data_IF_492691874232
#
_entry.id   IF_492691874232
#
_cell.length_a   1.000
_cell.length_b   1.000
_cell.length_c   1.000
_cell.angle_alpha   90.00
_cell.angle_beta   90.00
_cell.angle_gamma   90.00
#
_symmetry.space_group_name_H-M   'P 1'
#
loop_
_entity.id
_entity.type
_entity.pdbx_description
1 polymer ?
#
# COMPACT_ATOMS: atom_id res chain seq x y z
N UNK A 1 -30.02 4.39 -12.00
CA UNK A 1 -29.21 5.50 -11.72
C UNK A 1 -28.21 4.99 -10.82
N UNK A 2 -26.96 4.96 -11.63
CA UNK A 2 -25.87 4.02 -10.87
C UNK A 2 -24.61 4.66 -11.56
N UNK A 3 -23.85 6.02 -10.51
CA UNK A 3 -22.35 6.40 -11.58
C UNK A 3 -21.45 5.12 -10.31
N UNK A 4 -21.35 4.44 -10.74
CA UNK A 4 -19.66 3.81 -9.99
C UNK A 4 -18.56 4.20 -10.73
N UNK A 5 -17.59 5.04 -10.43
CA UNK A 5 -15.78 4.92 -10.42
C UNK A 5 -15.39 4.11 -10.18
N UNK A 6 -14.96 3.04 -11.33
CA UNK A 6 -13.94 2.36 -11.38
C UNK A 6 -12.31 3.37 -11.45
N UNK A 7 -12.12 3.27 -10.39
CA UNK A 7 -10.46 4.18 -10.36
C UNK A 7 -9.81 2.80 -10.08
N UNK A 8 -8.98 2.77 -11.90
CA UNK A 8 -7.95 1.98 -11.15
C UNK A 8 -6.49 2.61 -10.75
N UNK A 9 -6.57 2.20 -9.55
CA UNK A 9 -5.24 2.24 -8.40
C UNK A 9 -4.02 3.70 -9.18
N UNK A 10 -3.55 4.23 -8.62
CA UNK A 10 -2.51 5.38 -7.86
C UNK A 10 -1.78 4.47 -7.12
N UNK A 11 -0.79 4.16 -7.48
CA UNK A 11 0.66 4.21 -6.74
C UNK A 11 1.25 5.41 -7.32
N UNK A 12 1.49 6.42 -6.37
CA UNK A 12 1.90 7.67 -5.59
C UNK A 12 1.09 8.46 -5.03
N UNK A 13 1.81 9.17 -3.82
CA UNK A 13 1.48 10.04 -2.75
C UNK A 13 0.30 11.16 -3.94
N UNK A 14 -0.87 11.52 -2.57
CA UNK A 14 -1.92 12.59 -3.29
C UNK A 14 -3.27 11.43 -3.32
N UNK A 15 -4.35 11.78 -2.35
CA UNK A 15 -5.62 11.18 -2.43
C UNK A 15 -6.28 12.10 -3.30
N UNK A 16 -6.04 12.26 -4.74
CA UNK A 16 -6.74 12.96 -5.11
C UNK A 16 -6.99 12.81 -6.87
N UNK A 17 -7.81 11.63 -6.86
CA UNK A 17 -8.68 11.69 -8.49
C UNK A 17 -8.22 10.41 -8.75
N UNK A 18 -8.44 9.11 -9.29
CA UNK A 18 -8.19 8.84 -10.28
C UNK A 18 -7.52 9.11 -11.40
N UNK A 19 -6.91 7.74 -11.98
CA UNK A 19 -5.51 8.11 -12.59
C UNK A 19 -6.72 7.91 -14.10
N UNK A 20 -7.87 7.03 -13.90
CA UNK A 20 -8.84 6.77 -14.89
C UNK A 20 -10.00 6.59 -14.59
N UNK A 21 -11.46 7.00 -15.11
CA UNK A 21 -12.76 6.21 -14.92
C UNK A 21 -12.96 5.46 -16.11
N UNK A 22 -13.34 4.36 -15.59
CA UNK A 22 -14.51 3.72 -17.12
C UNK A 22 -15.91 3.83 -16.58
N UNK A 23 -16.81 4.21 -17.32
CA UNK A 23 -18.64 4.02 -17.16
C UNK A 23 -19.06 2.97 -18.82
N UNK A 24 -20.34 2.87 -18.59
CA UNK A 24 -21.13 2.43 -19.54
C UNK A 24 -20.80 4.05 -20.41
N UNK A 25 -21.54 3.74 -21.91
CA UNK A 25 -22.03 4.65 -22.81
C UNK A 25 -23.72 5.66 -22.50
N UNK A 26 -23.77 5.75 -20.76
CA UNK A 26 -25.08 6.15 -20.43
C UNK A 26 -24.91 7.78 -21.12
N UNK A 27 -25.79 8.42 -21.10
CA UNK A 27 -26.15 9.69 -21.40
C UNK A 27 -25.48 11.05 -20.32
N UNK A 28 -25.26 10.43 -19.25
CA UNK A 28 -25.23 10.96 -17.99
C UNK A 28 -23.79 11.24 -17.56
N UNK A 29 -22.58 9.75 -18.20
CA UNK A 29 -21.65 9.77 -18.58
C UNK A 29 -20.81 10.89 -19.79
N UNK A 30 -21.14 10.34 -20.70
CA UNK A 30 -20.44 11.20 -22.05
C UNK A 30 -21.12 12.91 -22.35
N UNK A 31 -21.44 13.34 -21.30
CA UNK A 31 -21.85 14.36 -21.15
C UNK A 31 -20.41 15.94 -21.34
N UNK A 32 -20.92 16.76 -21.79
CA UNK A 32 -20.00 18.14 -21.40
C UNK A 32 -19.10 18.38 -20.36
N UNK A 33 -20.18 18.59 -19.78
CA UNK A 33 -19.71 19.18 -18.36
C UNK A 33 -18.73 17.72 -17.75
N UNK A 34 -19.13 16.75 -17.83
CA UNK A 34 -18.27 15.41 -17.14
C UNK A 34 -17.21 15.61 -17.60
N UNK A 35 -17.11 15.67 -19.26
CA UNK A 35 -15.74 15.79 -19.56
C UNK A 35 -14.83 16.70 -19.55
N UNK A 36 -15.15 17.91 -19.03
CA UNK A 36 -14.33 19.01 -18.80
C UNK A 36 -14.08 18.74 -17.06
N UNK A 37 -14.73 18.49 -16.64
CA UNK A 37 -14.73 17.95 -15.08
C UNK A 37 -13.13 17.14 -14.63
N UNK A 38 -13.62 16.00 -15.62
CA UNK A 38 -12.42 14.56 -15.89
C UNK A 38 -11.17 14.89 -16.05
N UNK A 39 -11.44 16.09 -17.47
CA UNK A 39 -10.18 16.96 -17.48
C UNK A 39 -9.60 18.09 -16.80
N UNK A 40 -9.83 18.94 -15.85
CA UNK A 40 -9.62 19.48 -15.16
C UNK A 40 -8.85 18.66 -13.92
N UNK A 41 -9.16 17.77 -13.72
CA UNK A 41 -8.64 16.95 -12.92
C UNK A 41 -7.42 15.81 -13.12
N UNK A 42 -7.34 15.73 -14.66
CA UNK A 42 -6.35 14.75 -15.28
C UNK A 42 -6.67 13.56 -15.51
N UNK A 43 -8.30 13.50 -15.50
CA UNK A 43 -8.70 11.96 -15.26
C UNK A 43 -8.78 11.70 -16.62
N UNK A 44 -8.57 10.68 -17.02
CA UNK A 44 -8.74 9.72 -18.30
C UNK A 44 -10.26 9.12 -18.14
N UNK A 45 -11.27 9.24 -19.20
CA UNK A 45 -12.55 8.72 -19.05
C UNK A 45 -12.58 7.73 -20.19
N UNK A 46 -12.70 6.70 -20.05
CA UNK A 46 -13.31 5.58 -20.99
C UNK A 46 -14.22 4.74 -21.05
N UNK A 47 -15.09 5.54 -21.88
CA UNK A 47 -16.28 4.47 -22.47
C UNK A 47 -16.58 3.00 -22.58
N UNK A 48 -17.12 2.41 -21.89
CA UNK A 48 -17.35 0.93 -22.32
C UNK A 48 -17.82 0.44 -23.65
N UNK A 49 -17.91 -0.49 -24.72
CA UNK A 49 -18.42 -0.17 -25.76
C UNK A 49 -20.11 -0.78 -25.36
N UNK A 50 -21.03 -0.57 -25.95
CA UNK A 50 -22.13 -1.46 -25.52
C UNK A 50 -22.29 -2.80 -25.87
N UNK A 51 -22.98 -3.83 -24.90
CA UNK A 51 -23.16 -5.15 -24.63
C UNK A 51 -21.21 -5.67 -24.50
N UNK A 52 -20.60 -4.97 -23.79
CA UNK A 52 -19.37 -5.77 -23.20
C UNK A 52 -19.60 -6.04 -21.88
N UNK A 53 -20.38 -7.07 -20.93
CA UNK A 53 -20.49 -7.13 -19.57
C UNK A 53 -19.36 -7.91 -18.66
N UNK A 54 -18.08 -8.29 -19.68
CA UNK A 54 -16.88 -8.15 -19.02
C UNK A 54 -16.35 -7.06 -17.98
N UNK A 55 -16.18 -5.84 -18.59
CA UNK A 55 -15.91 -4.60 -18.42
C UNK A 55 -16.69 -3.70 -16.95
N UNK A 56 -17.86 -4.37 -17.03
CA UNK A 56 -18.56 -4.26 -15.63
C UNK A 56 -18.83 -5.25 -14.40
N UNK A 57 -18.33 -6.57 -15.12
CA UNK A 57 -18.94 -7.40 -14.11
C UNK A 57 -18.04 -7.44 -12.60
N UNK A 58 -17.00 -6.99 -12.26
CA UNK A 58 -16.68 -6.45 -10.84
C UNK A 58 -17.24 -5.13 -10.58
N UNK A 59 -18.01 -4.36 -10.73
CA UNK A 59 -19.27 -3.81 -10.57
C UNK A 59 -20.04 -4.14 -9.94
N UNK A 60 -20.87 -4.93 -11.53
CA UNK A 60 -21.70 -5.71 -10.58
C UNK A 60 -21.81 -7.29 -9.41
N UNK A 61 -20.65 -7.63 -9.40
CA UNK A 61 -20.58 -9.09 -8.43
C UNK A 61 -20.39 -7.47 -6.63
N UNK A 62 -19.62 -6.49 -6.95
CA UNK A 62 -19.87 -5.58 -5.83
C UNK A 62 -21.05 -5.13 -5.60
N UNK A 63 -22.07 -4.39 -6.37
CA UNK A 63 -23.14 -3.72 -6.20
C UNK A 63 -24.25 -5.23 -5.40
N UNK A 64 -23.90 -6.48 -6.27
CA UNK A 64 -24.64 -7.86 -5.13
C UNK A 64 -24.47 -7.90 -4.17
N UNK A 65 -23.52 -7.90 -3.55
CA UNK A 65 -22.74 -8.04 -2.27
C UNK A 65 -23.35 -6.54 -1.51
N UNK A 66 -23.14 -5.96 -1.65
CA UNK A 66 -23.94 -4.47 -0.99
C UNK A 66 -25.89 -4.69 -0.98
N UNK A 67 -26.25 -4.98 -2.28
CA UNK A 67 -27.71 -5.36 -1.87
C UNK A 67 -27.86 -6.61 -1.25
N UNK A 68 -27.57 -7.50 -1.05
CA UNK A 68 -26.97 -8.52 -0.18
C UNK A 68 -26.92 -8.16 1.32
N UNK A 69 -26.31 -7.05 1.36
CA UNK A 69 -26.18 -6.66 2.63
C UNK A 69 -27.11 -6.22 3.53
N UNK A 70 -27.98 -4.82 2.26
CA UNK A 70 -29.13 -4.10 2.37
C UNK A 70 -29.94 -4.69 2.88
N UNK A 71 -30.24 -5.59 2.23
CA UNK A 71 -31.47 -6.80 2.00
C UNK A 71 -31.88 -7.37 3.43
N UNK A 72 -30.73 -7.50 4.00
CA UNK A 72 -30.46 -8.70 5.64
C UNK A 72 -30.69 -7.32 6.66
N UNK A 73 -29.97 -5.40 6.53
CA UNK A 73 -30.21 -4.87 7.10
C UNK A 73 -31.17 -3.85 7.48
N UNK A 74 -32.04 -3.94 6.29
CA UNK A 74 -33.67 -3.32 6.20
C UNK A 74 -34.74 -4.35 6.32
N UNK A 75 -35.29 -4.63 7.46
CA UNK A 75 -35.79 -5.58 7.87
C UNK A 75 -37.21 -4.51 7.50
N UNK A 76 -38.33 -5.44 7.16
CA UNK A 76 -39.62 -5.57 7.26
C UNK A 76 -40.10 -4.11 6.44
N UNK A 77 -39.84 -3.22 6.96
CA UNK A 77 -40.43 -1.64 6.52
C UNK A 77 -39.00 -1.20 5.35
N UNK A 78 -39.33 -1.37 3.70
CA UNK A 78 -38.04 -1.21 3.07
C UNK A 78 -37.96 0.29 2.25
N UNK A 79 -38.20 1.24 3.71
CA UNK A 79 -38.11 2.18 3.02
C UNK A 79 -37.09 3.16 3.56
N UNK A 80 -36.26 2.59 5.07
CA UNK A 80 -35.14 2.90 5.66
C UNK A 80 -33.45 2.41 4.98
N UNK A 81 -33.60 2.08 3.59
CA UNK A 81 -32.81 1.68 2.75
C UNK A 81 -31.36 2.97 2.75
N UNK A 82 -31.57 4.03 2.65
CA UNK A 82 -31.00 5.23 2.49
C UNK A 82 -29.84 5.64 4.06
N UNK A 83 -30.62 5.19 4.95
CA UNK A 83 -29.93 5.73 5.71
C UNK A 83 -29.03 4.52 6.66
N UNK A 84 -29.94 3.18 6.28
CA UNK A 84 -28.79 1.51 6.23
C UNK A 84 -27.73 1.55 5.31
N UNK A 85 -27.61 2.79 4.53
CA UNK A 85 -26.73 2.44 3.27
C UNK A 85 -25.28 2.89 3.82
N UNK A 86 -25.15 3.81 4.37
CA UNK A 86 -23.76 3.90 5.57
C UNK A 86 -23.39 2.57 5.99
N UNK A 87 -24.19 1.92 7.20
CA UNK A 87 -23.75 1.30 7.67
C UNK A 87 -23.24 -0.66 7.20
N UNK A 88 -23.79 -0.45 6.00
CA UNK A 88 -23.73 -1.36 5.02
C UNK A 88 -22.37 -1.23 4.10
N UNK A 89 -22.33 -0.17 3.90
CA UNK A 89 -20.94 -0.18 2.94
C UNK A 89 -19.73 0.10 3.81
N UNK A 90 -20.11 0.46 5.41
CA UNK A 90 -18.84 -0.04 6.20
C UNK A 90 -18.75 -1.08 6.35
N UNK A 91 -20.08 -2.35 6.74
CA UNK A 91 -19.73 -3.35 6.84
C UNK A 91 -19.35 -4.29 5.46
N UNK A 92 -19.49 -3.60 4.52
CA UNK A 92 -18.58 -4.50 3.37
C UNK A 92 -17.12 -3.77 2.66
N UNK A 93 -16.44 -2.84 3.19
CA UNK A 93 -15.53 -2.50 3.42
C UNK A 93 -14.46 -3.01 4.35
N UNK A 94 -14.98 -3.83 5.45
CA UNK A 94 -14.47 -4.24 6.50
C UNK A 94 -14.57 -5.78 6.69
N UNK A 95 -15.36 -6.00 5.73
CA UNK A 95 -15.50 -7.62 5.81
C UNK A 95 -14.35 -8.51 4.94
N UNK A 96 -14.27 -9.75 5.67
CA UNK A 96 -12.48 -10.35 5.35
C UNK A 96 -13.60 -11.03 3.72
N UNK A 97 -12.34 -10.80 2.83
CA UNK A 97 -12.96 -11.52 1.68
C UNK A 97 -12.02 -12.88 1.42
N UNK A 98 -12.24 -13.57 1.20
CA UNK A 98 -11.33 -15.24 1.26
C UNK A 98 -10.35 -14.89 0.40
N UNK A 99 -11.30 -14.90 -1.05
CA UNK A 99 -10.22 -14.78 -2.35
C UNK A 99 -9.36 -13.76 -2.66
N UNK A 100 -9.44 -12.37 -1.66
CA UNK A 100 -8.60 -11.63 -1.50
C UNK A 100 -7.44 -11.84 0.05
N UNK A 101 -8.06 -12.92 0.36
CA UNK A 101 -6.83 -12.89 1.85
C UNK A 101 -7.05 -11.82 2.74
N UNK A 102 -7.75 -10.83 2.39
CA UNK A 102 -7.85 -9.50 3.10
C UNK A 102 -9.50 -8.76 3.00
N UNK A 103 -9.60 -7.47 4.15
CA UNK A 103 -10.77 -7.08 3.90
C UNK A 103 -10.82 -6.24 2.86
N UNK A 104 -11.25 -5.24 1.85
CA UNK A 104 -11.20 -3.99 0.92
C UNK A 104 -10.32 -2.95 1.50
N UNK A 105 -11.31 -2.55 2.76
CA UNK A 105 -10.56 -1.20 2.88
C UNK A 105 -9.16 -1.75 3.98
N UNK A 106 -8.54 -2.71 4.34
CA UNK A 106 -6.96 -3.26 4.47
C UNK A 106 -6.59 -3.03 2.74
N UNK A 107 -7.21 -3.62 1.90
CA UNK A 107 -6.40 -3.67 0.28
C UNK A 107 -5.98 -2.25 0.01
N UNK A 108 -7.16 -1.04 0.00
CA UNK A 108 -6.75 0.63 0.32
C UNK A 108 -5.84 0.93 1.38
N UNK A 109 -6.14 0.75 2.49
CA UNK A 109 -5.26 1.80 3.19
C UNK A 109 -3.91 0.88 2.98
N UNK A 110 -3.73 -0.47 3.42
CA UNK A 110 -2.41 -1.12 3.79
C UNK A 110 -1.55 -1.30 2.63
N UNK A 111 -2.29 -1.35 1.24
CA UNK A 111 -1.56 -1.45 0.16
C UNK A 111 -0.49 -0.22 0.15
N UNK A 112 -1.00 1.02 0.13
CA UNK A 112 -0.64 2.07 0.14
C UNK A 112 0.80 2.23 1.07
N UNK A 113 0.54 2.05 2.46
CA UNK A 113 1.55 2.16 3.65
C UNK A 113 2.08 0.76 3.29
N UNK A 114 2.29 -0.56 2.65
CA UNK A 114 3.20 -1.41 2.37
C UNK A 114 4.18 -0.96 0.99
N UNK A 115 3.61 -0.24 0.22
CA UNK A 115 4.28 0.22 -1.39
C UNK A 115 4.71 1.56 -0.74
N UNK A 116 4.46 2.49 0.09
CA UNK A 116 5.23 3.53 0.58
C UNK A 116 6.36 3.07 1.38
N UNK A 117 6.46 1.68 2.83
CA UNK A 117 7.39 1.48 2.72
C UNK A 117 8.39 0.75 2.07
N UNK A 118 8.21 -0.02 1.07
CA UNK A 118 9.08 -0.66 -0.12
C UNK A 118 9.65 0.58 -0.66
N UNK A 119 9.05 1.76 -0.93
CA UNK A 119 9.86 2.63 -1.74
C UNK A 119 10.80 3.30 -1.29
N UNK A 120 10.54 3.76 0.25
CA UNK A 120 11.27 5.11 0.85
C UNK A 120 12.87 4.14 1.53
N UNK A 121 13.48 3.34 1.31
CA UNK A 121 14.72 2.93 1.83
C UNK A 121 15.93 3.82 1.48
N UNK A 122 15.80 5.28 1.49
CA UNK A 122 17.11 6.07 0.74
C UNK A 122 18.60 5.53 1.84
N UNK A 123 19.43 5.29 1.14
CA UNK A 123 20.56 4.70 1.36
C UNK A 123 21.66 5.38 1.36
N UNK A 124 22.63 5.36 2.34
CA UNK A 124 23.46 6.56 2.24
C UNK A 124 24.95 5.98 2.24
N UNK A 125 26.18 6.34 1.59
CA UNK A 125 27.45 6.20 1.69
C UNK A 125 27.88 6.12 3.03
N UNK A 126 28.69 5.06 3.67
CA UNK A 126 28.68 5.01 5.03
C UNK A 126 27.78 4.20 5.85
N UNK A 127 26.71 4.10 5.74
CA UNK A 127 25.14 3.36 6.83
C UNK A 127 25.37 1.86 6.51
N UNK A 128 24.78 1.61 7.75
CA UNK A 128 25.07 0.04 7.78
C UNK A 128 23.80 -0.42 7.43
N UNK A 129 23.98 -1.82 6.72
CA UNK A 129 22.67 -2.35 6.10
C UNK A 129 22.90 -4.03 6.59
N UNK A 130 21.95 -4.58 6.78
CA UNK A 130 21.46 -5.91 6.24
C UNK A 130 21.24 -6.43 5.28
N UNK A 131 22.03 -7.74 4.22
CA UNK A 131 21.51 -8.35 3.31
C UNK A 131 20.32 -9.75 3.51
N UNK A 132 19.35 -9.33 2.25
CA UNK A 132 18.82 -11.05 2.60
C UNK A 132 19.23 -11.80 1.71
N UNK A 133 19.51 -12.93 2.42
CA UNK A 133 19.80 -14.38 1.91
C UNK A 133 18.78 -14.92 0.67
N UNK A 134 18.42 -14.78 -0.38
CA UNK A 134 17.86 -15.42 -1.58
C UNK A 134 18.24 -17.27 -1.36
N UNK A 135 19.22 -17.85 -1.08
CA UNK A 135 19.52 -18.87 -1.60
C UNK A 135 18.91 -19.70 -0.80
N UNK A 136 18.22 -20.61 -1.46
CA UNK A 136 16.92 -21.50 -0.73
C UNK A 136 17.66 -22.81 0.08
N UNK A 137 18.34 -22.55 1.08
CA UNK A 137 18.35 -23.34 2.47
C UNK A 137 17.44 -24.15 2.81
N UNK A 138 16.94 -25.39 2.78
CA UNK A 138 16.22 -25.72 3.63
C UNK A 138 16.45 -25.67 5.08
N UNK A 139 16.07 -24.80 5.67
CA UNK A 139 16.22 -24.55 6.66
C UNK A 139 15.62 -25.98 8.18
N UNK A 140 15.87 -26.67 8.66
CA UNK A 140 15.50 -27.74 8.91
C UNK A 140 14.90 -27.78 10.65
N UNK A 141 14.71 -26.08 11.24
CA UNK A 141 14.50 -25.20 11.97
C UNK A 141 14.16 -24.03 11.87
N UNK A 142 12.60 -23.60 13.06
CA UNK A 142 12.06 -23.08 12.53
C UNK A 142 12.55 -21.57 13.43
N UNK A 143 12.83 -20.60 12.59
CA UNK A 143 13.12 -19.26 12.92
C UNK A 143 14.83 -18.75 13.12
N UNK A 144 15.41 -18.93 11.96
CA UNK A 144 16.35 -18.14 11.70
C UNK A 144 15.75 -16.46 10.94
N UNK A 145 16.68 -15.65 11.03
CA UNK A 145 16.66 -14.55 10.23
C UNK A 145 17.47 -14.72 8.95
N UNK A 146 17.01 -15.01 7.65
CA UNK A 146 17.68 -14.81 6.39
C UNK A 146 18.31 -13.40 6.23
N UNK A 147 18.40 -12.30 7.16
CA UNK A 147 19.24 -11.75 7.12
C UNK A 147 20.60 -11.69 7.34
N UNK A 148 21.58 -11.82 6.75
CA UNK A 148 22.95 -11.75 6.54
C UNK A 148 23.82 -10.10 6.84
N UNK A 149 24.63 -10.60 7.75
CA UNK A 149 25.13 -9.39 8.89
C UNK A 149 24.92 -7.74 8.36
N UNK A 150 25.83 -7.30 9.27
CA UNK A 150 25.81 -5.54 9.07
C UNK A 150 27.04 -5.33 8.01
N UNK A 151 26.31 -4.96 6.67
CA UNK A 151 27.70 -4.32 5.86
C UNK A 151 27.62 -3.03 5.89
N UNK A 152 28.46 -2.08 5.31
CA UNK A 152 28.51 -0.99 4.76
C UNK A 152 28.40 -0.44 3.38
N UNK A 153 27.88 0.50 3.29
CA UNK A 153 27.51 1.19 1.97
C UNK A 153 28.44 2.11 1.40
N UNK A 154 29.38 1.51 0.46
CA UNK A 154 30.23 2.16 -0.27
C UNK A 154 29.80 3.04 -0.95
N UNK A 155 29.18 3.05 -2.11
CA UNK A 155 28.49 3.50 -3.33
C UNK A 155 26.89 3.15 -3.61
N UNK A 156 26.02 4.32 -3.27
CA UNK A 156 24.41 4.18 -4.67
C UNK A 156 24.71 4.75 -5.45
N UNK A 157 24.36 4.28 -6.07
CA UNK A 157 23.91 4.27 -7.79
C UNK A 157 22.31 5.05 -7.48
N UNK A 158 21.72 5.71 -9.00
CA UNK A 158 20.84 6.35 -8.77
C UNK A 158 19.58 5.47 -9.39
N UNK A 159 20.44 4.21 -9.98
CA UNK A 159 19.55 3.28 -10.78
C UNK A 159 18.70 1.99 -9.26
N UNK A 160 19.27 2.59 -8.29
CA UNK A 160 19.00 1.66 -7.33
C UNK A 160 19.98 0.29 -6.88
N UNK A 161 20.56 0.51 -7.42
CA UNK A 161 22.21 -1.14 -7.31
C UNK A 161 22.88 0.00 -5.98
N UNK A 162 23.09 -1.05 -5.63
CA UNK A 162 23.96 -0.37 -3.78
C UNK A 162 25.38 -1.51 -3.95
N UNK A 163 26.38 -0.96 -3.42
CA UNK A 163 27.59 -0.87 -3.58
C UNK A 163 27.46 -1.59 -1.72
N UNK A 164 28.22 -2.94 -1.62
CA UNK A 164 28.27 -2.91 -0.32
C UNK A 164 29.76 -3.47 0.33
N UNK A 165 30.27 -2.91 1.18
CA UNK A 165 31.68 -3.28 1.75
C UNK A 165 32.01 -4.42 2.97
N UNK A 166 32.13 -6.01 2.29
CA UNK A 166 32.32 -6.93 3.29
C UNK A 166 33.30 -6.21 4.50
N UNK A 167 32.99 -7.28 5.34
CA UNK A 167 33.54 -6.96 6.65
C UNK A 167 34.90 -7.64 7.09
N UNK A 168 35.41 -8.75 5.99
CA UNK A 168 35.86 -9.59 5.93
C UNK A 168 36.97 -10.00 5.02
N UNK A 169 36.51 -9.04 3.87
CA UNK A 169 37.25 -8.94 2.57
C UNK A 169 37.10 -7.54 2.61
N UNK A 170 38.00 -6.93 1.54
CA UNK A 170 37.78 -5.42 1.02
C UNK A 170 37.33 -5.45 -0.29
N UNK A 171 36.98 -7.21 -0.57
CA UNK A 171 35.62 -6.77 -1.69
C UNK A 171 34.83 -5.73 -1.69
N UNK A 172 34.43 -5.09 -2.88
CA UNK A 172 32.97 -4.84 -2.78
C UNK A 172 32.14 -5.33 -3.76
N UNK A 173 30.89 -5.55 -3.35
CA UNK A 173 30.02 -6.43 -4.08
C UNK A 173 28.62 -5.44 -4.38
N UNK A 174 27.90 -5.96 -6.00
CA UNK A 174 26.89 -5.11 -6.35
C UNK A 174 25.61 -5.97 -5.75
N UNK A 175 24.54 -5.25 -4.86
CA UNK A 175 23.21 -5.76 -4.98
C UNK A 175 22.28 -4.84 -5.40
N UNK A 176 21.46 -5.41 -5.27
CA UNK A 176 19.61 -4.73 -5.41
C UNK A 176 19.57 -3.68 -4.12
N UNK A 177 19.06 -3.01 -4.11
CA UNK A 177 18.79 -2.23 -2.52
C UNK A 177 17.61 -2.37 -2.03
N UNK A 178 16.41 -3.04 -3.44
CA UNK A 178 15.38 -3.76 -2.48
C UNK A 178 15.52 -4.98 -1.20
N UNK A 179 17.07 -5.52 -1.75
CA UNK A 179 16.71 -6.85 -0.62
C UNK A 179 17.98 -6.23 0.47
N UNK A 180 18.38 -4.98 0.81
CA UNK A 180 18.42 -4.63 1.65
C UNK A 180 17.20 -3.98 2.87
N UNK A 181 18.29 -4.10 4.29
CA UNK A 181 17.58 -3.51 5.30
C UNK A 181 18.52 -2.60 6.25
N UNK A 182 17.84 -1.25 6.65
CA UNK A 182 19.09 -0.57 7.44
C UNK A 182 19.22 -1.06 8.75
N UNK A 183 20.24 -0.88 9.46
CA UNK A 183 20.75 -1.83 10.61
C UNK A 183 20.37 -0.89 11.36
N UNK A 184 19.56 -1.01 12.09
CA UNK A 184 19.42 -0.28 13.93
C UNK A 184 20.28 -0.81 14.76
N UNK A 185 21.28 0.26 15.07
CA UNK A 185 22.09 0.05 16.23
C UNK A 185 21.29 -0.39 17.23
N UNK A 186 21.43 -1.62 18.51
CA UNK A 186 20.48 -1.59 19.35
C UNK A 186 21.24 -0.19 20.67
N UNK A 187 20.33 0.31 21.01
CA UNK A 187 20.79 1.42 21.94
C UNK A 187 21.09 0.80 23.35
N UNK A 188 22.50 1.16 23.41
CA UNK A 188 23.51 0.92 24.16
C UNK A 188 23.09 1.97 25.60
N UNK A 189 22.79 0.98 26.69
CA UNK A 189 22.36 1.68 27.76
C UNK A 189 23.24 2.47 28.35
N UNK A 190 24.54 2.33 27.81
CA UNK A 190 25.62 2.65 28.88
C UNK A 190 26.38 3.74 28.66
N UNK A 191 26.01 4.92 28.39
CA UNK A 191 26.30 6.48 27.92
C UNK A 191 25.66 7.54 29.01
N UNK A 192 24.73 7.49 30.02
CA UNK A 192 23.83 8.33 30.74
C UNK A 192 25.36 8.17 31.88
N UNK A 193 26.04 8.71 31.89
CA UNK A 193 27.02 9.35 33.55
C UNK A 193 25.75 10.42 33.72
N UNK A 194 25.09 9.88 34.42
CA UNK A 194 24.75 11.08 35.63
C UNK A 194 25.92 11.95 36.20
N UNK A 195 25.70 13.05 35.45
CA UNK A 195 26.32 13.88 36.54
C UNK A 195 25.57 14.46 37.30
N UNK A 196 26.19 14.05 38.68
CA UNK A 196 25.37 14.22 40.36
C UNK A 196 26.02 15.79 40.30
N UNK A 197 24.86 17.00 39.95
CA UNK A 197 25.62 18.13 40.86
C UNK A 197 24.59 17.84 42.35
N UNK A 198 25.83 17.93 43.07
CA UNK A 198 25.66 18.33 44.49
C UNK A 198 24.67 19.57 45.07
N UNK A 199 23.44 19.50 45.74
CA UNK A 199 23.47 20.80 45.90
C UNK A 199 24.07 21.51 46.68
N UNK A 200 24.12 22.60 46.34
CA UNK A 200 24.76 23.71 47.47
C UNK A 200 24.36 23.76 48.99
N UNK A 201 25.08 23.17 50.22
CA UNK A 201 24.05 23.53 51.18
C UNK A 201 24.62 25.06 51.56
N UNK A 202 23.13 25.62 52.14
CA UNK A 202 23.12 27.25 52.60
C UNK A 202 23.14 26.80 54.48
#
# INVERSE_FOLDING_TARGET
>A
MTIELFSKRTSSLDLEYPKAIISDGGTHFCNKPFETLLSKYGVKHKVATPYHPQTSGQVELANREIKNILMKMVNMSRRDWSVQLHDSLWAYRTTYKTILGMSPYRLVYCKRWHDQLVSCKEFQKGQRVLLYDFKLHIFPRKLKSRWIGPFTIQQVYSNGVVELLNSNSTESFKVNGHRLKPFVEPFSRDKEEIIFLEPHQT
#
